data_IF_889120733995
#
_entry.id   IF_889120733995
#
_cell.length_a   1.000
_cell.length_b   1.000
_cell.length_c   1.000
_cell.angle_alpha   90.00
_cell.angle_beta   90.00
_cell.angle_gamma   90.00
#
_symmetry.space_group_name_H-M   'P 1'
#
loop_
_entity.id
_entity.type
_entity.pdbx_description
1 polymer ?
#
# COMPACT_ATOMS: atom_id res chain seq x y z
N UNK A 1 12.17 1.24 -24.22
CA UNK A 1 13.10 0.79 -23.40
C UNK A 1 12.02 0.50 -22.32
N UNK A 2 11.76 -0.91 -21.73
CA UNK A 2 11.08 -0.78 -20.68
C UNK A 2 11.86 -1.07 -19.60
N UNK A 3 11.59 -0.34 -18.29
CA UNK A 3 12.25 -0.37 -17.21
C UNK A 3 12.37 -1.69 -16.30
N UNK A 4 13.37 -2.00 -15.92
CA UNK A 4 12.87 -3.70 -14.95
C UNK A 4 11.80 -3.09 -13.93
N UNK A 5 11.45 -3.98 -13.17
CA UNK A 5 10.29 -3.61 -12.32
C UNK A 5 10.03 -4.49 -11.15
N UNK A 6 10.41 -4.62 -9.88
CA UNK A 6 9.82 -5.24 -9.25
C UNK A 6 9.14 -5.44 -8.11
N UNK A 7 8.10 -5.90 -7.29
CA UNK A 7 7.76 -6.05 -6.01
C UNK A 7 8.48 -6.29 -4.91
N UNK A 8 8.33 -4.90 -4.06
CA UNK A 8 8.99 -4.65 -2.88
C UNK A 8 8.05 -5.07 -1.65
N UNK A 9 7.19 -4.86 -1.45
CA UNK A 9 6.19 -5.11 -0.54
C UNK A 9 4.64 -5.54 -0.92
N UNK A 10 3.66 -6.45 -1.09
CA UNK A 10 2.66 -6.44 -0.76
C UNK A 10 1.67 -6.50 1.12
N UNK A 11 0.39 -6.06 0.55
CA UNK A 11 -0.22 -5.96 2.21
C UNK A 11 -1.60 -5.54 1.26
N UNK A 12 -2.52 -6.56 2.18
CA UNK A 12 -4.15 -6.40 1.63
C UNK A 12 -4.96 -6.20 2.87
N UNK A 13 -6.00 -5.40 2.91
CA UNK A 13 -6.81 -5.11 4.35
C UNK A 13 -7.43 -6.55 4.27
N UNK A 14 -8.23 -6.63 5.27
CA UNK A 14 -9.33 -7.67 5.58
C UNK A 14 -10.46 -7.98 4.81
N UNK A 15 -10.47 -9.01 4.15
CA UNK A 15 -12.10 -8.69 3.28
C UNK A 15 -12.92 -8.69 4.11
N UNK A 16 -14.20 -7.87 3.90
CA UNK A 16 -15.38 -7.47 4.72
C UNK A 16 -16.24 -6.48 4.56
N UNK A 17 -17.28 -6.35 5.27
CA UNK A 17 -17.51 -5.30 5.93
C UNK A 17 -17.23 -4.19 6.20
N UNK A 18 -16.73 -3.19 6.06
CA UNK A 18 -15.92 -2.27 7.23
C UNK A 18 -16.83 -0.65 7.57
N UNK A 19 -18.04 -1.03 8.12
CA UNK A 19 -19.12 -0.26 8.61
C UNK A 19 -18.38 1.61 9.21
N UNK A 20 -17.47 1.81 9.44
CA UNK A 20 -16.79 2.53 9.87
C UNK A 20 -15.13 3.14 9.72
N UNK A 21 -15.17 2.87 8.17
CA UNK A 21 -14.11 2.79 7.36
C UNK A 21 -14.41 3.20 6.26
N UNK A 22 -14.35 4.23 5.31
CA UNK A 22 -14.48 4.78 4.06
C UNK A 22 -12.97 4.10 3.11
N UNK A 23 -13.13 4.52 1.29
CA UNK A 23 -12.51 3.89 0.98
C UNK A 23 -10.78 4.37 1.03
N UNK A 24 -10.50 5.66 1.62
CA UNK A 24 -9.42 6.32 1.42
C UNK A 24 -8.94 5.45 3.09
N UNK A 25 -9.77 5.13 3.94
CA UNK A 25 -8.82 4.48 5.03
C UNK A 25 -8.61 3.00 4.56
N UNK A 26 -8.93 2.50 4.00
CA UNK A 26 -9.06 1.04 3.53
C UNK A 26 -7.47 1.18 2.41
N UNK A 27 -7.80 1.63 1.93
CA UNK A 27 -6.63 2.09 0.62
C UNK A 27 -4.94 2.88 1.84
N UNK A 28 -5.12 3.68 2.44
CA UNK A 28 -4.02 3.77 3.43
C UNK A 28 -3.56 2.54 4.51
N UNK A 29 -4.51 1.56 5.31
CA UNK A 29 -4.38 0.72 5.31
C UNK A 29 -3.54 -0.26 4.90
N UNK A 30 -3.73 -0.76 3.08
CA UNK A 30 -3.35 -1.50 2.42
C UNK A 30 -2.07 -0.85 2.19
N UNK A 31 -2.02 0.49 1.70
CA UNK A 31 -0.38 1.24 1.42
C UNK A 31 -0.04 1.38 2.52
N UNK A 32 0.05 1.58 3.87
CA UNK A 32 0.99 1.63 4.70
C UNK A 32 1.74 0.74 5.23
N UNK A 33 0.59 -1.00 5.00
CA UNK A 33 1.21 -2.38 5.10
C UNK A 33 1.83 -2.93 4.26
N UNK A 34 2.00 -2.14 2.93
CA UNK A 34 2.88 -2.94 1.78
C UNK A 34 4.41 -1.74 1.90
N UNK A 35 4.22 -0.59 2.56
CA UNK A 35 5.66 0.01 3.27
C UNK A 35 6.44 -0.90 3.87
N UNK A 36 5.41 -0.78 4.54
CA UNK A 36 6.27 -2.03 6.13
C UNK A 36 6.70 -3.08 5.77
N UNK A 37 6.06 -3.70 4.64
CA UNK A 37 6.58 -5.45 4.56
C UNK A 37 7.81 -4.89 3.48
N UNK A 38 8.02 -3.78 2.89
CA UNK A 38 8.69 -3.52 1.72
C UNK A 38 9.89 -2.76 3.22
N UNK A 39 9.91 -2.96 4.21
CA UNK A 39 10.57 -2.15 5.31
C UNK A 39 10.96 -0.58 4.27
N UNK A 40 10.39 0.22 4.00
CA UNK A 40 10.75 1.67 3.82
C UNK A 40 9.67 2.47 4.33
N UNK A 41 10.10 3.40 4.23
CA UNK A 41 8.91 4.58 4.78
C UNK A 41 7.96 5.60 3.44
N UNK A 42 7.51 6.33 3.93
CA UNK A 42 6.42 7.30 2.64
C UNK A 42 7.61 8.28 1.78
N UNK A 43 9.21 8.35 3.15
CA UNK A 43 9.51 9.74 1.92
C UNK A 43 10.56 8.80 1.34
N UNK A 44 10.33 7.78 1.00
CA UNK A 44 10.55 6.83 -0.44
C UNK A 44 10.23 6.62 -1.53
N UNK A 45 8.93 7.35 -1.51
CA UNK A 45 8.10 7.02 -2.59
C UNK A 45 8.04 8.07 -3.25
N UNK A 46 8.25 7.86 -5.01
CA UNK A 46 8.12 8.94 -5.57
C UNK A 46 6.48 9.70 -5.96
N UNK A 47 5.47 8.75 -6.03
CA UNK A 47 4.41 8.49 -6.78
C UNK A 47 3.28 7.40 -5.54
N UNK A 48 2.15 8.26 -5.19
CA UNK A 48 1.05 7.43 -4.42
C UNK A 48 0.20 7.56 -5.58
N UNK A 49 -0.84 6.39 -5.89
CA UNK A 49 -1.96 6.32 -6.79
C UNK A 49 -2.64 5.79 -6.90
#
# INVERSE_FOLDING_TARGET
MSDEVWILGITMTKFGKHPDKDSVDLAAEAALGALADAGVGIDRMGILA
#
